data_IF_935063085436
#
_entry.id   IF_935063085436
#
_cell.length_a   1.000
_cell.length_b   1.000
_cell.length_c   1.000
_cell.angle_alpha   90.00
_cell.angle_beta   90.00
_cell.angle_gamma   90.00
#
_symmetry.space_group_name_H-M   'P 1'
#
loop_
_entity.id
_entity.type
_entity.pdbx_description
1 polymer ?
#
# COMPACT_ATOMS: atom_id res chain seq x y z
N UNK A 1 19.91 10.14 -12.49
CA UNK A 1 20.56 8.81 -12.12
C UNK A 1 22.31 9.62 -11.50
N UNK A 2 22.87 10.16 -12.49
CA UNK A 2 24.56 10.61 -11.89
C UNK A 2 24.25 11.50 -11.36
N UNK A 3 23.68 12.32 -10.88
CA UNK A 3 23.87 13.54 -9.98
C UNK A 3 23.19 12.76 -8.41
N UNK A 4 22.53 12.12 -8.34
CA UNK A 4 22.14 10.82 -6.80
C UNK A 4 23.28 10.29 -6.60
N UNK A 5 24.67 9.89 -7.50
CA UNK A 5 25.40 9.16 -7.08
C UNK A 5 26.68 10.54 -6.48
N UNK A 6 26.79 11.32 -7.17
CA UNK A 6 27.31 12.78 -7.16
C UNK A 6 27.18 13.08 -5.40
N UNK A 7 25.90 13.20 -5.25
CA UNK A 7 25.28 13.87 -4.03
C UNK A 7 25.53 12.62 -2.93
N UNK A 8 25.26 11.60 -3.28
CA UNK A 8 25.96 10.84 -2.10
C UNK A 8 27.80 10.75 -2.02
N UNK A 9 28.68 11.58 -3.25
CA UNK A 9 30.32 11.12 -2.65
C UNK A 9 30.18 13.07 -1.94
N UNK A 10 28.86 14.21 -2.36
CA UNK A 10 29.22 14.98 -1.28
C UNK A 10 28.69 14.72 0.11
N UNK A 11 27.56 13.99 0.85
CA UNK A 11 27.55 13.63 1.74
C UNK A 11 28.22 12.96 2.01
N UNK A 12 28.76 12.13 1.89
CA UNK A 12 30.05 11.27 2.59
C UNK A 12 30.98 12.55 2.39
N UNK A 13 31.82 13.17 1.92
CA UNK A 13 32.19 14.15 2.21
C UNK A 13 31.95 15.17 3.56
N UNK A 14 31.03 15.13 3.27
CA UNK A 14 30.53 16.42 4.88
C UNK A 14 29.95 15.47 5.92
N UNK A 15 28.72 14.16 6.34
CA UNK A 15 29.10 13.14 7.07
C UNK A 15 30.15 12.73 8.12
N UNK A 16 31.69 12.78 7.03
CA UNK A 16 32.73 12.10 7.43
C UNK A 16 33.12 13.24 8.43
N UNK A 17 33.21 14.58 8.30
CA UNK A 17 33.24 15.23 9.72
C UNK A 17 33.16 15.35 10.93
N UNK A 18 32.26 14.35 11.37
CA UNK A 18 31.36 13.54 12.80
C UNK A 18 32.17 12.57 13.36
N UNK A 19 33.59 11.67 12.32
CA UNK A 19 33.56 10.69 12.70
C UNK A 19 35.03 10.58 12.59
N UNK A 20 35.67 11.67 11.70
CA UNK A 20 37.00 11.54 11.78
C UNK A 20 37.86 11.94 13.26
N UNK A 21 37.95 10.95 14.23
CA UNK A 21 38.71 11.11 14.87
C UNK A 21 40.40 10.54 14.20
N UNK A 22 41.05 10.95 14.49
CA UNK A 22 42.32 10.67 13.61
C UNK A 22 42.43 9.04 13.95
N UNK A 23 41.76 8.23 13.19
CA UNK A 23 42.28 7.03 12.61
C UNK A 23 43.26 6.37 11.57
N UNK A 24 44.01 6.09 11.51
CA UNK A 24 45.37 5.52 11.16
C UNK A 24 44.74 4.48 10.58
N UNK A 25 44.51 4.67 9.52
CA UNK A 25 44.03 3.57 8.86
C UNK A 25 44.83 2.46 7.67
N UNK A 26 45.13 1.41 8.23
CA UNK A 26 45.46 0.18 7.57
C UNK A 26 45.42 0.15 6.07
N UNK A 27 46.44 0.92 4.81
CA UNK A 27 45.74 1.04 3.73
C UNK A 27 45.39 -0.44 2.80
N UNK A 28 45.10 -1.05 3.58
CA UNK A 28 44.28 -2.38 3.17
C UNK A 28 42.45 -2.44 3.28
N UNK A 29 41.94 -1.66 4.26
CA UNK A 29 40.84 -1.83 4.93
C UNK A 29 39.57 -0.66 4.71
N UNK A 30 39.98 0.98 3.93
CA UNK A 30 39.82 1.76 3.61
C UNK A 30 38.40 1.00 2.32
N UNK A 31 38.49 0.62 1.24
CA UNK A 31 37.70 -0.04 0.40
C UNK A 31 36.60 -0.95 0.83
N UNK A 32 36.73 -1.66 1.80
CA UNK A 32 35.42 -2.76 2.51
C UNK A 32 34.77 -1.41 3.11
N UNK A 33 35.41 -0.53 3.76
CA UNK A 33 34.76 0.52 4.77
C UNK A 33 33.51 1.33 3.34
N UNK A 34 34.14 2.00 2.99
CA UNK A 34 33.36 2.36 1.75
C UNK A 34 32.40 1.55 1.14
N UNK A 35 32.93 0.61 0.61
CA UNK A 35 31.81 -0.07 -0.26
C UNK A 35 30.61 -0.22 0.76
N UNK A 36 30.80 -1.17 2.01
CA UNK A 36 30.24 -1.56 3.15
C UNK A 36 28.63 0.26 3.70
N UNK A 37 29.42 1.24 3.48
CA UNK A 37 28.70 2.52 3.85
C UNK A 37 27.57 2.77 2.49
N UNK A 38 28.31 2.70 1.47
CA UNK A 38 26.97 2.57 0.26
C UNK A 38 26.56 2.15 -0.08
N UNK A 39 26.90 0.43 0.38
CA UNK A 39 25.48 -0.38 0.27
C UNK A 39 24.55 -0.35 1.52
N UNK A 40 25.04 0.28 3.03
CA UNK A 40 24.10 0.67 3.65
C UNK A 40 23.28 1.77 3.48
N UNK A 41 24.19 2.79 2.89
CA UNK A 41 23.35 3.91 2.39
C UNK A 41 22.03 3.16 1.13
N UNK A 42 22.28 3.30 0.33
CA UNK A 42 21.36 2.16 -0.93
C UNK A 42 20.30 1.73 -0.19
N UNK A 43 20.54 0.52 0.49
CA UNK A 43 19.83 0.37 1.50
C UNK A 43 18.68 0.81 2.17
N UNK A 44 19.03 2.08 3.04
CA UNK A 44 18.37 2.03 3.83
C UNK A 44 17.23 3.67 3.34
N UNK A 45 17.59 3.76 2.22
CA UNK A 45 16.81 4.91 1.25
C UNK A 45 16.17 4.21 -0.20
N UNK A 46 15.89 3.20 0.53
CA UNK A 46 14.90 2.77 -1.21
C UNK A 46 13.11 3.17 -0.59
N UNK A 47 12.86 3.82 -1.82
CA UNK A 47 11.29 4.24 -1.26
C UNK A 47 10.35 3.31 -0.79
N UNK A 48 10.62 2.12 -0.62
CA UNK A 48 9.67 0.84 -0.13
C UNK A 48 10.93 0.41 0.92
N UNK A 49 10.49 0.28 2.06
CA UNK A 49 11.09 -0.49 3.21
C UNK A 49 10.85 -2.25 3.09
N UNK A 50 11.86 -2.57 2.80
CA UNK A 50 12.07 -4.66 2.25
C UNK A 50 12.28 -4.95 4.13
N UNK A 51 12.04 -5.93 4.39
CA UNK A 51 12.71 -6.76 5.58
C UNK A 51 14.27 -7.69 4.94
N UNK A 52 14.90 -7.91 5.86
CA UNK A 52 16.12 -7.70 5.22
C UNK A 52 16.33 -9.77 4.38
N UNK A 53 15.49 -10.60 5.30
CA UNK A 53 15.23 -12.04 4.79
C UNK A 53 14.67 -12.18 3.11
N UNK A 54 13.48 -11.49 2.79
CA UNK A 54 12.99 -11.00 1.97
C UNK A 54 13.88 -10.40 0.94
N UNK A 55 14.84 -9.94 0.80
CA UNK A 55 15.81 -8.88 0.20
C UNK A 55 16.99 -10.25 0.25
N UNK A 56 17.07 -10.70 0.77
CA UNK A 56 18.14 -11.97 1.02
C UNK A 56 18.51 -13.30 -0.12
N UNK A 57 16.34 -13.20 0.09
CA UNK A 57 15.90 -14.09 -0.80
C UNK A 57 15.75 -13.75 -1.89
N UNK A 58 15.63 -12.76 -2.20
CA UNK A 58 15.41 -12.63 -3.82
C UNK A 58 16.86 -12.09 -4.45
N UNK A 59 18.08 -12.27 -4.19
CA UNK A 59 19.40 -11.72 -4.50
C UNK A 59 19.70 -13.18 -4.63
N UNK A 60 19.36 -14.54 -3.96
CA UNK A 60 19.56 -15.99 -4.09
C UNK A 60 18.67 -16.12 -5.09
N UNK A 61 17.27 -15.82 -4.88
CA UNK A 61 16.69 -16.42 -6.48
C UNK A 61 16.78 -15.65 -7.62
N UNK A 62 17.53 -14.36 -7.86
CA UNK A 62 18.01 -13.55 -8.79
C UNK A 62 19.02 -14.56 -9.39
N UNK A 63 19.95 -14.98 -8.37
CA UNK A 63 21.55 -15.47 -9.05
C UNK A 63 21.06 -16.70 -9.45
N UNK A 64 19.93 -17.54 -8.83
CA UNK A 64 19.50 -18.99 -9.20
C UNK A 64 18.32 -18.50 -10.75
N UNK A 65 18.20 -18.01 -10.97
CA UNK A 65 17.34 -17.55 -12.19
C UNK A 65 18.45 -17.18 -13.31
N UNK A 66 19.64 -16.47 -13.31
CA UNK A 66 20.75 -15.95 -14.17
C UNK A 66 21.19 -17.06 -14.10
N UNK A 67 21.88 -18.11 -13.57
CA UNK A 67 22.41 -19.74 -13.47
C UNK A 67 21.44 -20.53 -13.89
N UNK A 68 20.49 -20.68 -13.90
CA UNK A 68 19.20 -21.44 -14.79
C UNK A 68 18.78 -20.92 -16.32
N UNK A 69 18.66 -19.71 -16.40
CA UNK A 69 18.76 -18.84 -17.68
C UNK A 69 20.36 -18.88 -18.76
N UNK A 70 21.45 -19.34 -18.37
CA UNK A 70 22.25 -19.82 -18.75
C UNK A 70 22.36 -21.27 -19.23
N UNK A 71 21.31 -22.44 -18.72
CA UNK A 71 21.66 -23.71 -18.71
C UNK A 71 20.92 -23.68 -19.49
N UNK A 72 19.32 -22.88 -19.51
CA UNK A 72 18.02 -23.87 -20.27
C UNK A 72 18.15 -22.64 -21.85
N UNK A 73 19.01 -22.00 -21.62
CA UNK A 73 18.95 -21.21 -22.82
C UNK A 73 17.70 -20.26 -23.36
N UNK A 74 16.78 -20.34 -22.17
CA UNK A 74 15.39 -19.86 -21.98
C UNK A 74 15.18 -18.87 -20.14
N UNK A 75 13.87 -18.55 -20.59
CA UNK A 75 13.55 -17.83 -19.12
C UNK A 75 13.33 -18.87 -18.07
N UNK A 76 13.14 -18.87 -16.81
CA UNK A 76 12.79 -20.35 -15.90
C UNK A 76 12.08 -19.73 -15.83
N UNK A 77 11.02 -21.42 -15.14
CA UNK A 77 9.72 -20.53 -14.49
C UNK A 77 9.86 -20.53 -12.98
N UNK A 78 9.47 -20.26 -11.94
CA UNK A 78 8.91 -19.84 -10.53
C UNK A 78 9.79 -21.05 -10.14
N UNK A 79 8.87 -22.32 -10.39
CA UNK A 79 8.81 -23.90 -10.18
C UNK A 79 10.28 -24.30 -10.09
N UNK A 80 10.83 -23.98 -11.39
CA UNK A 80 12.12 -24.51 -11.99
C UNK A 80 13.46 -23.86 -10.73
N UNK A 81 13.13 -22.68 -10.42
CA UNK A 81 13.96 -21.85 -9.78
C UNK A 81 14.14 -22.18 -8.46
N UNK A 82 12.58 -22.61 -7.66
CA UNK A 82 12.07 -23.35 -6.14
C UNK A 82 13.20 -24.96 -6.67
N UNK A 83 13.46 -25.53 -7.38
CA UNK A 83 13.78 -27.12 -7.36
C UNK A 83 14.85 -26.92 -7.14
N UNK A 84 15.40 -25.96 -8.25
CA UNK A 84 17.26 -25.72 -8.27
C UNK A 84 17.79 -24.64 -7.15
N UNK A 85 17.28 -24.01 -6.21
CA UNK A 85 17.33 -23.40 -4.92
C UNK A 85 17.03 -24.86 -3.93
N UNK A 86 16.61 -25.78 -3.68
CA UNK A 86 16.49 -26.67 -3.50
C UNK A 86 17.91 -27.99 -3.08
N UNK A 87 18.14 -27.74 -4.79
CA UNK A 87 19.00 -29.00 -5.29
C UNK A 87 20.50 -28.04 -4.05
N UNK A 88 20.67 -26.64 -4.14
CA UNK A 88 21.65 -26.34 -3.58
C UNK A 88 21.86 -25.85 -2.25
N UNK A 89 20.56 -26.21 -1.56
CA UNK A 89 20.68 -26.74 -0.02
C UNK A 89 19.97 -25.57 0.58
N UNK A 90 18.93 -24.09 -0.14
CA UNK A 90 18.78 -23.32 0.08
C UNK A 90 16.83 -23.34 -0.35
N UNK A 91 15.94 -24.95 -0.04
CA UNK A 91 14.75 -24.22 0.02
C UNK A 91 13.75 -23.54 0.62
N UNK A 92 12.94 -23.07 -0.62
CA UNK A 92 11.87 -22.33 -0.91
C UNK A 92 10.88 -22.55 -1.53
N UNK A 93 9.49 -22.19 -1.34
CA UNK A 93 8.50 -22.27 -2.35
C UNK A 93 8.56 -20.93 -3.40
N UNK A 94 7.34 -22.10 -4.39
CA UNK A 94 7.49 -20.54 -5.52
C UNK A 94 6.93 -19.30 -5.30
N UNK A 95 5.93 -19.40 -4.53
CA UNK A 95 5.21 -18.19 -3.94
C UNK A 95 6.13 -17.30 -3.02
N UNK A 96 7.24 -18.47 -2.47
CA UNK A 96 8.04 -17.53 -1.91
C UNK A 96 8.92 -16.80 -2.67
N UNK A 97 9.02 -17.22 -3.60
CA UNK A 97 10.49 -16.46 -4.40
C UNK A 97 9.51 -15.77 -5.24
N UNK A 98 8.82 -16.07 -5.66
CA UNK A 98 7.90 -14.45 -6.51
C UNK A 98 7.61 -13.35 -5.77
N UNK A 99 7.35 -13.75 -4.52
CA UNK A 99 6.61 -12.60 -3.52
C UNK A 99 8.05 -11.71 -3.19
N UNK A 100 9.01 -12.70 -3.40
CA UNK A 100 10.47 -12.26 -2.84
C UNK A 100 10.98 -11.22 -4.27
N UNK A 101 11.12 -11.11 -5.41
CA UNK A 101 11.25 -11.13 -6.63
C UNK A 101 10.11 -9.75 -6.42
N UNK A 102 9.34 -9.75 -6.24
CA UNK A 102 7.91 -8.71 -6.19
C UNK A 102 8.49 -7.38 -5.96
N UNK A 103 8.98 -8.13 -4.37
CA UNK A 103 9.00 -6.81 -3.03
C UNK A 103 10.26 -5.42 -3.61
N UNK A 104 11.28 -6.96 -4.50
CA UNK A 104 12.79 -5.76 -4.75
C UNK A 104 12.21 -4.61 -6.32
N UNK A 105 11.00 -5.22 -6.31
CA UNK A 105 10.89 -4.25 -7.79
C UNK A 105 10.87 -3.22 -7.20
N UNK A 106 11.58 -2.08 -8.11
CA UNK A 106 11.52 -0.21 -7.98
C UNK A 106 9.71 -0.14 -8.16
N UNK A 107 9.50 0.73 -7.79
CA UNK A 107 7.91 1.55 -8.05
C UNK A 107 7.98 2.18 -9.33
N UNK A 108 7.58 2.08 -10.39
CA UNK A 108 7.14 3.05 -11.96
C UNK A 108 6.38 4.41 -11.15
N UNK A 109 7.41 5.28 -12.06
CA UNK A 109 7.27 7.10 -12.01
C UNK A 109 5.87 7.33 -12.61
N UNK A 110 4.84 7.80 -11.50
CA UNK A 110 3.63 8.16 -11.64
C UNK A 110 3.95 9.74 -12.58
N UNK A 111 5.08 9.96 -13.36
CA UNK A 111 5.04 11.19 -14.61
C UNK A 111 5.91 9.93 -15.53
N UNK A 112 6.31 9.12 -16.00
CA UNK A 112 6.67 8.19 -16.72
C UNK A 112 5.16 8.40 -17.78
N UNK A 113 5.82 8.48 -19.52
CA UNK A 113 5.05 8.73 -20.15
C UNK A 113 4.19 7.25 -20.69
N UNK A 114 3.23 7.28 -21.07
CA UNK A 114 2.88 6.16 -21.51
C UNK A 114 2.72 6.77 -22.97
N UNK A 115 3.00 5.54 -23.80
CA UNK A 115 2.67 5.82 -25.29
C UNK A 115 1.39 5.31 -26.11
N UNK A 116 0.74 6.31 -26.56
CA UNK A 116 -0.40 5.90 -26.93
C UNK A 116 -0.36 6.07 -28.72
N UNK A 117 -1.23 6.30 -29.40
CA UNK A 117 -1.24 6.45 -31.08
C UNK A 117 -1.64 8.04 -31.14
N UNK A 118 -2.12 8.69 -30.27
CA UNK A 118 -2.26 9.88 -29.51
C UNK A 118 -1.33 11.18 -29.99
N UNK A 119 -1.23 12.40 -30.24
CA UNK A 119 -0.63 13.22 -30.71
C UNK A 119 0.01 13.73 -29.07
N UNK A 120 -1.08 13.20 -27.91
CA UNK A 120 -0.56 14.17 -27.06
C UNK A 120 0.32 13.16 -25.62
N UNK A 121 0.88 13.63 -25.00
CA UNK A 121 1.75 13.21 -24.12
C UNK A 121 0.69 12.43 -22.89
N UNK A 122 0.36 11.19 -22.55
CA UNK A 122 -0.15 10.86 -21.52
C UNK A 122 0.90 10.40 -20.26
N UNK A 123 0.83 10.67 -19.19
CA UNK A 123 1.58 9.97 -18.26
C UNK A 123 0.47 9.13 -17.15
N UNK A 124 1.65 8.13 -16.84
CA UNK A 124 0.95 6.86 -15.84
C UNK A 124 -0.34 7.57 -14.97
N UNK A 125 0.49 8.67 -14.51
CA UNK A 125 -0.90 9.59 -13.21
C UNK A 125 -2.34 9.78 -14.20
N UNK A 126 -2.13 10.13 -15.49
CA UNK A 126 -3.40 10.19 -16.34
C UNK A 126 -4.76 9.22 -16.38
N UNK A 127 -3.82 8.14 -15.98
CA UNK A 127 -4.62 6.65 -16.29
C UNK A 127 -5.30 6.11 -14.47
N UNK A 128 -4.72 6.60 -13.60
CA UNK A 128 -5.09 6.21 -12.58
C UNK A 128 -6.25 6.75 -12.14
N UNK A 129 -7.35 5.96 -12.28
CA UNK A 129 -8.88 6.39 -11.77
C UNK A 129 -8.52 6.47 -10.00
N UNK A 130 -9.67 7.64 -9.45
CA UNK A 130 -9.70 7.88 -8.08
C UNK A 130 -10.69 7.15 -7.51
N UNK A 131 -10.61 5.74 -7.37
CA UNK A 131 -11.82 4.85 -6.79
C UNK A 131 -11.73 5.01 -5.57
N UNK A 132 -11.15 6.26 -4.33
CA UNK A 132 -12.10 7.09 -3.46
C UNK A 132 -13.44 7.27 -3.81
N UNK A 133 -14.24 6.75 -3.64
CA UNK A 133 -16.03 6.60 -3.97
C UNK A 133 -16.76 8.10 -3.29
N UNK A 134 -15.77 8.78 -3.93
CA UNK A 134 -16.52 10.69 -3.84
C UNK A 134 -17.58 10.30 -4.51
N UNK A 135 -17.49 10.43 -5.87
CA UNK A 135 -18.73 10.54 -6.16
C UNK A 135 -19.96 9.85 -6.05
N UNK A 136 -19.87 8.36 -5.85
CA UNK A 136 -21.19 7.64 -4.83
C UNK A 136 -21.41 7.84 -4.01
N UNK A 137 -20.46 8.34 -3.04
CA UNK A 137 -20.57 8.68 -1.61
C UNK A 137 -21.67 10.24 -1.46
N UNK A 138 -21.02 11.14 -2.67
CA UNK A 138 -21.53 12.52 -2.77
C UNK A 138 -23.10 12.43 -2.81
N UNK A 139 -23.22 11.27 -4.20
CA UNK A 139 -24.88 11.03 -4.31
C UNK A 139 -25.74 10.50 -3.63
N UNK A 140 -24.98 9.33 -2.74
CA UNK A 140 -25.75 8.65 -1.54
C UNK A 140 -26.18 9.88 -0.35
N UNK A 141 -25.49 10.36 0.04
CA UNK A 141 -25.65 11.16 0.51
C UNK A 141 -27.07 12.21 0.54
N UNK A 142 -27.09 12.68 -0.64
CA UNK A 142 -28.23 13.51 -0.94
C UNK A 142 -29.39 12.94 -1.15
N UNK A 143 -29.08 11.63 -1.57
CA UNK A 143 -30.34 10.48 -1.81
C UNK A 143 -31.10 10.81 0.23
N UNK A 144 -29.85 10.44 0.87
CA UNK A 144 -30.12 10.06 2.21
C UNK A 144 -30.53 11.71 2.98
N UNK A 145 -30.08 12.75 2.69
CA UNK A 145 -30.99 14.03 3.22
C UNK A 145 -32.18 14.40 2.75
N UNK A 146 -32.43 14.19 1.29
CA UNK A 146 -33.83 14.04 0.60
C UNK A 146 -34.85 12.67 1.39
N UNK A 147 -34.34 11.65 1.36
CA UNK A 147 -35.29 10.41 2.16
C UNK A 147 -35.39 11.26 3.36
N UNK A 148 -34.73 11.54 4.31
CA UNK A 148 -35.03 12.30 6.08
C UNK A 148 -35.98 13.49 6.04
N UNK A 149 -35.80 14.00 4.90
CA UNK A 149 -36.85 15.17 4.87
C UNK A 149 -38.28 14.58 4.75
N UNK A 150 -38.53 13.32 4.48
CA UNK A 150 -40.00 13.16 4.10
C UNK A 150 -40.53 11.99 5.39
N UNK A 151 -39.43 12.08 6.03
CA UNK A 151 -39.69 11.39 7.28
C UNK A 151 -40.64 12.45 8.51
N UNK A 152 -41.37 11.87 9.25
CA UNK A 152 -42.31 12.68 9.98
C UNK A 152 -41.26 13.30 11.91
N UNK A 153 -41.77 14.06 11.99
CA UNK A 153 -40.66 14.48 13.03
C UNK A 153 -40.47 13.53 14.19
N UNK A 154 -41.44 12.88 14.62
CA UNK A 154 -41.38 11.83 15.52
C UNK A 154 -40.34 10.61 14.69
N UNK A 155 -40.32 10.57 13.79
CA UNK A 155 -39.60 9.47 12.84
C UNK A 155 -38.03 9.69 13.20
N UNK A 156 -37.82 10.96 12.88
CA UNK A 156 -36.79 11.71 12.82
C UNK A 156 -36.07 11.58 14.07
N UNK A 157 -36.78 11.70 15.26
CA UNK A 157 -36.52 12.24 16.70
C UNK A 157 -36.32 10.62 16.69
N UNK A 158 -36.89 9.50 16.64
CA UNK A 158 -36.77 7.70 16.99
C UNK A 158 -35.36 7.49 16.12
N UNK A 159 -34.99 8.09 14.91
CA UNK A 159 -33.73 7.91 14.41
C UNK A 159 -32.55 8.58 14.90
N UNK A 160 -32.68 9.72 15.47
CA UNK A 160 -31.91 10.31 16.07
C UNK A 160 -30.86 9.85 17.12
N UNK A 161 -32.37 9.47 17.97
CA UNK A 161 -31.86 8.81 19.23
C UNK A 161 -31.25 7.10 18.78
N UNK A 162 -31.13 7.19 18.21
CA UNK A 162 -31.12 5.23 17.94
C UNK A 162 -30.12 5.62 17.03
N UNK A 163 -29.65 6.74 15.74
CA UNK A 163 -28.52 5.91 15.39
C UNK A 163 -27.40 6.88 15.51
N UNK A 164 -28.08 8.12 16.27
CA UNK A 164 -26.65 9.60 16.27
C UNK A 164 -26.24 9.34 18.09
N UNK A 165 -27.68 8.82 18.91
CA UNK A 165 -27.59 8.77 20.71
C UNK A 165 -27.30 7.47 20.84
N UNK A 166 -26.91 6.61 19.85
CA UNK A 166 -27.23 5.10 20.21
C UNK A 166 -28.09 4.34 21.69
N UNK A 167 -28.98 5.19 21.76
CA UNK A 167 -30.07 4.78 22.48
C UNK A 167 -30.95 3.38 21.93
N UNK A 168 -31.59 2.51 23.08
CA UNK A 168 -32.09 1.65 22.61
C UNK A 168 -33.48 1.80 22.72
N UNK A 169 -34.37 1.17 21.77
CA UNK A 169 -35.58 0.78 21.50
C UNK A 169 -36.81 1.47 22.82
N UNK A 170 -36.23 0.75 23.99
CA UNK A 170 -36.83 0.63 25.55
C UNK A 170 -36.57 1.98 25.79
N UNK A 171 -35.39 2.68 25.76
CA UNK A 171 -34.66 3.95 26.54
C UNK A 171 -35.59 5.06 25.53
N UNK A 172 -35.65 4.51 24.24
CA UNK A 172 -36.52 6.09 23.12
C UNK A 172 -37.92 5.93 23.75
N UNK A 173 -38.45 4.60 23.60
CA UNK A 173 -39.93 4.42 24.39
C UNK A 173 -40.36 4.97 25.41
N UNK A 174 -39.72 5.35 26.57
CA UNK A 174 -39.33 5.65 27.67
C UNK A 174 -39.29 7.29 27.83
N UNK A 175 -38.56 7.80 26.64
CA UNK A 175 -38.14 9.17 26.98
C UNK A 175 -39.67 9.77 25.81
N UNK A 176 -40.41 8.75 24.39
CA UNK A 176 -41.07 9.41 23.90
C UNK A 176 -42.46 9.29 24.20
N UNK A 177 -42.80 8.67 25.69
CA UNK A 177 -43.53 8.16 26.10
C UNK A 177 -44.80 7.21 24.90
N UNK A 178 -44.10 5.84 24.21
CA UNK A 178 -44.99 5.19 23.72
C UNK A 178 -44.21 3.86 24.15
N UNK A 179 -45.32 3.05 23.47
CA UNK A 179 -44.30 1.17 24.13
C UNK A 179 -43.56 0.85 22.67
N UNK A 180 -42.66 0.27 23.32
CA UNK A 180 -41.24 -0.27 22.43
C UNK A 180 -41.78 -1.06 20.68
N UNK A 181 -42.51 -1.76 21.23
CA UNK A 181 -43.19 -2.64 19.88
C UNK A 181 -44.08 -1.20 19.19
N UNK A 182 -44.33 0.29 19.49
CA UNK A 182 -44.60 1.38 18.51
C UNK A 182 -43.33 2.16 17.88
N UNK A 183 -42.35 1.83 18.82
CA UNK A 183 -41.28 2.47 18.37
C UNK A 183 -40.74 1.46 17.35
N UNK A 184 -40.68 0.29 17.38
CA UNK A 184 -39.94 -0.52 16.30
C UNK A 184 -40.74 -0.81 15.17
N UNK A 185 -41.94 -0.90 15.30
CA UNK A 185 -43.15 -0.26 13.91
C UNK A 185 -42.47 0.90 13.30
N UNK A 186 -42.43 2.45 13.99
CA UNK A 186 -42.09 3.99 13.43
C UNK A 186 -40.78 3.51 12.97
N UNK A 187 -39.77 2.72 13.63
CA UNK A 187 -37.91 2.77 12.97
C UNK A 187 -38.06 1.54 11.79
N UNK A 188 -38.71 0.67 11.83
CA UNK A 188 -38.73 -0.08 10.37
C UNK A 188 -39.85 0.86 9.26
N UNK A 189 -40.74 1.41 9.62
CA UNK A 189 -41.27 2.10 8.00
C UNK A 189 -40.79 3.35 8.25
N UNK A 190 -40.41 3.77 8.85
CA UNK A 190 -38.51 5.14 8.36
C UNK A 190 -37.76 4.33 7.81
N UNK A 191 -36.66 3.56 7.77
CA UNK A 191 -36.43 2.36 7.19
C UNK A 191 -36.54 2.44 6.03
N UNK A 192 -38.14 1.38 5.77
CA UNK A 192 -38.22 1.75 4.71
C UNK A 192 -38.58 1.97 3.73
N UNK A 193 -38.89 3.27 4.12
CA UNK A 193 -39.30 4.98 3.59
C UNK A 193 -37.73 4.98 2.63
N UNK A 194 -36.77 5.34 3.61
CA UNK A 194 -35.35 5.83 2.86
C UNK A 194 -34.98 4.54 1.86
N UNK A 195 -35.04 3.42 2.43
CA UNK A 195 -34.87 2.44 1.20
C UNK A 195 -35.46 2.57 0.04
N UNK A 196 -36.44 3.14 0.07
CA UNK A 196 -37.39 3.40 -0.88
C UNK A 196 -37.00 4.52 -2.36
N UNK A 197 -36.41 5.32 -1.64
CA UNK A 197 -35.97 6.40 -1.98
C UNK A 197 -34.39 7.19 -2.09
N UNK A 198 -33.99 5.61 -2.34
CA UNK A 198 -32.81 5.69 -2.15
C UNK A 198 -32.32 4.80 -3.27
#
# INVERSE_FOLDING_TARGET
>A
MTADREKSAYILMFTSRKCFAPLRFPHGTLIPMIIGEIKRYLRDNNAIRVSRSVRDLACHALQAKEELSHRLANEPTPAQISEYMTEKGDPHTAEEIVSALEAITAPVSLYDPVYGDGSDQVYVMDQLSDNSGGEDAWLENIALREAMKNLNEREKKILSLRFFRGRTQMEIAAEIGISQAQVSRLEKGALERIKKQM
#
